data_IF_160294700720
#
_entry.id   IF_160294700720
#
_cell.length_a   1.000
_cell.length_b   1.000
_cell.length_c   1.000
_cell.angle_alpha   90.00
_cell.angle_beta   90.00
_cell.angle_gamma   90.00
#
_symmetry.space_group_name_H-M   'P 1'
#
loop_
_entity.id
_entity.type
_entity.pdbx_description
1 polymer ?
#
# COMPACT_ATOMS: atom_id res chain seq x y z
N UNK A 1 -13.38 11.61 22.69
CA UNK A 1 -13.58 12.45 21.50
C UNK A 1 -14.13 11.09 20.15
N UNK A 2 -15.32 11.74 20.46
CA UNK A 2 -16.43 10.78 19.48
C UNK A 2 -16.28 11.19 17.95
N UNK A 3 -15.69 10.24 17.33
CA UNK A 3 -15.96 10.26 15.62
C UNK A 3 -17.56 10.40 15.26
N UNK A 4 -17.84 11.03 14.87
CA UNK A 4 -19.52 11.24 14.51
C UNK A 4 -19.57 10.33 13.14
N UNK A 5 -20.26 9.45 13.52
CA UNK A 5 -20.99 8.30 12.97
C UNK A 5 -21.62 9.18 11.98
N UNK A 6 -21.17 8.95 10.36
CA UNK A 6 -22.25 8.84 9.49
C UNK A 6 -23.25 7.88 9.73
N UNK A 7 -24.39 8.49 10.03
CA UNK A 7 -25.60 7.49 9.84
C UNK A 7 -26.51 7.70 8.56
N UNK A 8 -25.81 7.80 7.42
CA UNK A 8 -26.28 7.64 6.19
C UNK A 8 -27.47 6.34 6.79
N UNK A 9 -28.69 7.00 6.43
CA UNK A 9 -30.22 5.94 5.82
C UNK A 9 -29.91 5.19 5.10
N UNK A 10 -28.69 4.38 4.66
CA UNK A 10 -28.70 3.52 3.54
C UNK A 10 -28.89 2.14 3.91
N UNK A 11 -29.72 1.33 2.90
CA UNK A 11 -29.12 -0.23 3.60
C UNK A 11 -28.47 -1.21 3.14
N UNK A 12 -28.28 -1.80 3.83
CA UNK A 12 -27.10 -2.16 4.68
C UNK A 12 -25.73 -2.84 3.05
N UNK A 13 -26.71 -3.85 2.27
CA UNK A 13 -25.66 -3.73 1.21
C UNK A 13 -25.10 -2.56 0.18
N UNK A 14 -26.29 -1.05 -0.12
CA UNK A 14 -25.97 -0.12 -0.35
C UNK A 14 -25.07 0.55 0.27
N UNK A 15 -24.44 0.20 1.37
CA UNK A 15 -23.51 1.07 2.41
C UNK A 15 -21.90 0.21 1.69
N UNK A 16 -22.26 -1.21 1.73
CA UNK A 16 -21.34 -2.40 1.10
C UNK A 16 -20.72 -1.35 -0.01
N UNK A 17 -22.34 -1.26 -1.13
CA UNK A 17 -21.49 -0.79 -2.21
C UNK A 17 -20.84 0.01 -2.45
N UNK A 18 -21.23 0.80 -1.74
CA UNK A 18 -20.58 2.62 -1.79
C UNK A 18 -19.40 2.66 -1.31
N UNK A 19 -19.16 1.45 -0.18
CA UNK A 19 -17.78 1.40 0.95
C UNK A 19 -16.99 1.00 -0.38
N UNK A 20 -17.37 -0.17 -1.25
CA UNK A 20 -16.82 -0.82 -2.34
C UNK A 20 -16.27 0.13 -3.46
N UNK A 21 -16.73 1.08 -3.93
CA UNK A 21 -16.99 1.99 -5.03
C UNK A 21 -15.53 3.12 -4.56
N UNK A 22 -15.81 3.33 -3.35
CA UNK A 22 -14.91 4.41 -2.24
C UNK A 22 -13.52 4.22 -2.27
N UNK A 23 -13.25 2.88 -2.18
CA UNK A 23 -12.10 1.52 -1.86
C UNK A 23 -11.30 1.59 -2.97
N UNK A 24 -12.34 1.28 -4.51
CA UNK A 24 -11.88 1.01 -5.37
C UNK A 24 -10.90 2.74 -6.22
N UNK A 25 -12.05 3.55 -5.67
CA UNK A 25 -11.16 5.15 -6.16
C UNK A 25 -9.81 5.20 -5.96
N UNK A 26 -10.28 5.48 -4.26
CA UNK A 26 -8.94 5.53 -3.39
C UNK A 26 -7.83 4.56 -3.38
N UNK A 27 -7.38 3.32 -4.10
CA UNK A 27 -6.74 2.39 -4.17
C UNK A 27 -6.34 2.77 -5.56
N UNK A 28 -7.03 3.34 -6.75
CA UNK A 28 -6.92 3.17 -8.07
C UNK A 28 -6.08 5.12 -8.01
N UNK A 29 -6.14 6.14 -7.04
CA UNK A 29 -5.55 7.43 -6.92
C UNK A 29 -3.93 7.27 -6.64
N UNK A 30 -4.19 6.23 -5.51
CA UNK A 30 -2.94 5.56 -4.90
C UNK A 30 -2.04 5.24 -5.38
N UNK A 31 -2.65 4.02 -6.41
CA UNK A 31 -1.61 3.49 -7.23
C UNK A 31 -0.97 4.45 -9.05
N UNK A 32 -2.29 5.45 -9.08
CA UNK A 32 -1.30 6.52 -10.10
C UNK A 32 -0.45 6.64 -9.31
N UNK A 33 -0.35 7.49 -8.40
CA UNK A 33 0.60 8.16 -7.60
C UNK A 33 1.40 7.27 -7.25
N UNK A 34 1.55 6.14 -7.11
CA UNK A 34 2.31 5.25 -6.91
C UNK A 34 3.11 5.20 -8.24
N UNK A 35 2.90 5.32 -9.47
CA UNK A 35 3.00 4.95 -10.89
C UNK A 35 3.92 6.29 -11.62
N UNK A 36 3.13 7.37 -11.28
CA UNK A 36 3.87 8.58 -11.29
C UNK A 36 5.38 8.71 -10.51
N UNK A 37 5.49 8.77 -9.51
CA UNK A 37 6.48 8.95 -8.27
C UNK A 37 7.33 8.00 -9.27
N UNK A 38 7.37 6.25 -9.46
CA UNK A 38 8.01 5.63 -9.96
C UNK A 38 8.51 5.96 -11.77
N UNK A 39 7.89 6.59 -12.19
CA UNK A 39 7.89 7.31 -13.55
C UNK A 39 8.65 8.45 -13.45
N UNK A 40 8.49 9.30 -12.49
CA UNK A 40 9.39 10.51 -12.37
C UNK A 40 10.60 10.52 -12.07
N UNK A 41 11.10 9.32 -11.05
CA UNK A 41 12.61 8.44 -10.61
C UNK A 41 13.25 8.26 -12.00
N UNK A 42 12.53 7.21 -12.55
CA UNK A 42 12.95 6.54 -13.67
C UNK A 42 13.17 7.85 -14.75
N UNK A 43 12.49 9.00 -15.20
CA UNK A 43 12.70 9.99 -16.09
C UNK A 43 14.27 10.63 -15.41
N UNK A 44 13.97 10.84 -14.22
CA UNK A 44 15.21 11.60 -13.83
C UNK A 44 16.12 11.09 -13.63
N UNK A 45 16.29 9.54 -13.83
CA UNK A 45 17.45 8.65 -13.73
C UNK A 45 18.08 8.12 -15.37
N UNK A 46 17.37 8.52 -16.39
CA UNK A 46 17.34 8.54 -17.98
C UNK A 46 17.55 9.40 -18.49
N UNK A 47 18.02 10.63 -18.03
CA UNK A 47 17.57 11.79 -18.32
C UNK A 47 19.14 12.73 -18.06
N UNK A 48 19.96 11.39 -17.61
CA UNK A 48 21.31 12.25 -16.99
C UNK A 48 22.19 11.34 -18.16
N UNK A 49 22.70 12.31 -18.86
CA UNK A 49 23.85 11.97 -19.85
C UNK A 49 25.53 11.71 -19.50
N UNK A 50 24.56 11.77 -18.17
CA UNK A 50 26.53 10.62 -17.35
C UNK A 50 26.19 9.63 -16.87
N UNK A 51 26.84 8.54 -17.98
CA UNK A 51 26.88 6.68 -17.73
C UNK A 51 27.35 6.51 -16.01
N UNK A 52 27.99 7.34 -15.63
CA UNK A 52 28.37 6.69 -14.24
C UNK A 52 27.59 7.50 -13.33
N UNK A 53 26.13 7.90 -13.78
CA UNK A 53 25.21 8.67 -12.57
C UNK A 53 24.19 7.14 -12.79
N UNK A 54 23.93 6.68 -13.84
CA UNK A 54 23.07 5.51 -13.97
C UNK A 54 23.31 4.11 -12.66
N UNK A 55 23.99 4.06 -12.26
CA UNK A 55 24.11 2.79 -11.04
C UNK A 55 24.09 3.84 -10.34
N UNK A 56 24.51 4.84 -9.93
CA UNK A 56 24.48 5.53 -8.09
C UNK A 56 22.95 5.77 -7.79
N UNK A 57 21.96 6.41 -8.94
CA UNK A 57 20.71 6.54 -9.05
C UNK A 57 19.62 5.34 -8.05
N UNK A 58 19.97 4.04 -8.71
CA UNK A 58 19.20 3.01 -8.29
C UNK A 58 19.77 2.93 -6.95
N UNK A 59 20.96 2.92 -6.41
CA UNK A 59 21.57 2.62 -4.91
C UNK A 59 21.04 3.64 -4.17
N UNK A 60 20.82 4.96 -4.27
CA UNK A 60 20.42 6.07 -3.94
C UNK A 60 18.89 5.97 -3.24
N UNK A 61 18.23 5.71 -4.74
CA UNK A 61 16.71 5.54 -3.77
C UNK A 61 16.32 4.27 -3.52
N UNK A 62 17.09 2.87 -3.54
CA UNK A 62 17.21 1.56 -2.71
C UNK A 62 18.03 2.26 -1.31
N UNK A 63 18.56 2.62 -0.97
CA UNK A 63 18.84 3.34 0.53
C UNK A 63 18.11 4.30 0.80
N UNK A 64 17.60 5.17 -0.04
CA UNK A 64 16.45 5.77 0.79
C UNK A 64 15.44 5.01 1.17
N UNK A 65 14.98 3.94 0.08
CA UNK A 65 13.51 3.49 0.15
C UNK A 65 14.15 2.42 1.04
N UNK A 66 15.04 1.83 1.64
CA UNK A 66 15.55 1.08 2.53
C UNK A 66 15.16 1.49 4.12
N UNK A 67 16.09 2.36 4.07
CA UNK A 67 15.94 3.40 5.58
C UNK A 67 14.69 3.44 5.55
N UNK A 68 13.79 3.84 4.60
CA UNK A 68 12.36 4.68 5.02
C UNK A 68 11.46 3.00 5.80
N UNK A 69 12.21 1.81 4.84
CA UNK A 69 11.11 0.53 5.29
C UNK A 69 11.35 0.43 6.61
N UNK A 70 12.78 0.19 7.01
CA UNK A 70 13.20 0.48 8.37
C UNK A 70 13.00 1.21 9.32
N UNK A 71 12.49 2.26 9.26
CA UNK A 71 12.23 3.20 10.07
C UNK A 71 10.83 2.88 10.57
N UNK A 72 10.14 2.71 9.53
CA UNK A 72 8.60 2.63 9.37
C UNK A 72 7.78 1.31 9.51
N UNK A 73 8.45 0.19 8.70
CA UNK A 73 8.17 -0.74 7.98
C UNK A 73 8.86 -2.33 9.39
N UNK A 74 9.97 -2.07 10.40
CA UNK A 74 10.77 -2.35 10.91
C UNK A 74 9.58 -3.81 11.50
N UNK A 75 8.09 -3.86 11.53
CA UNK A 75 7.58 -5.06 11.80
C UNK A 75 6.81 -6.07 11.24
N UNK A 76 7.00 -5.67 9.80
CA UNK A 76 6.71 -6.49 8.47
C UNK A 76 8.11 -6.62 7.66
N UNK A 77 8.24 -7.48 8.40
CA UNK A 77 9.35 -8.10 7.18
C UNK A 77 9.23 -9.24 6.19
N UNK A 78 8.79 -9.28 5.14
CA UNK A 78 8.56 -9.89 4.31
C UNK A 78 7.83 -9.26 3.13
N UNK A 79 7.52 -9.99 2.06
CA UNK A 79 6.46 -9.56 0.75
C UNK A 79 5.57 -9.00 1.23
N UNK A 80 4.76 -8.13 0.07
CA UNK A 80 4.17 -7.52 0.58
C UNK A 80 2.55 -8.53 0.59
N UNK A 81 2.06 -8.84 -0.57
CA UNK A 81 1.39 -9.79 -0.48
C UNK A 81 1.38 -11.03 1.21
N UNK A 82 2.30 -11.81 1.36
CA UNK A 82 1.93 -12.78 2.28
C UNK A 82 1.19 -12.21 3.63
N UNK A 83 2.02 -10.66 3.73
CA UNK A 83 1.67 -9.76 4.60
C UNK A 83 -0.11 -9.38 5.16
N UNK A 84 -1.09 -9.04 3.93
CA UNK A 84 -2.04 -8.92 3.08
C UNK A 84 -2.43 -10.15 4.17
N UNK A 85 -2.71 -11.20 3.41
CA UNK A 85 -2.89 -12.79 3.80
C UNK A 85 -2.76 -13.32 5.02
N UNK A 86 -1.66 -12.77 5.26
CA UNK A 86 -1.87 -12.82 7.15
C UNK A 86 -2.98 -11.77 8.03
N UNK A 87 -2.83 -11.32 7.66
CA UNK A 87 -3.47 -10.05 8.18
C UNK A 87 -5.00 -10.37 7.76
N UNK A 88 -4.75 -10.60 6.86
CA UNK A 88 -7.17 -11.26 6.62
C UNK A 88 -7.18 -12.33 7.10
N UNK A 89 -6.09 -13.70 7.52
CA UNK A 89 -6.68 -14.62 7.87
C UNK A 89 -6.48 -14.65 9.30
N UNK A 90 -5.88 -13.94 10.03
CA UNK A 90 -5.31 -14.16 11.40
C UNK A 90 -5.62 -12.97 12.15
N UNK A 91 -5.63 -11.86 11.33
CA UNK A 91 -5.18 -10.55 12.31
C UNK A 91 -6.55 -9.31 11.96
N UNK A 92 -7.74 -10.29 11.63
CA UNK A 92 -9.14 -9.57 11.35
C UNK A 92 -9.18 -8.88 10.52
N UNK A 93 -8.03 -8.55 9.35
CA UNK A 93 -7.77 -7.92 8.27
C UNK A 93 -7.18 -6.29 8.65
N UNK A 94 -6.95 -6.00 10.05
CA UNK A 94 -6.34 -4.97 10.15
C UNK A 94 -4.39 -4.61 9.94
N UNK A 95 -4.25 -3.78 8.95
CA UNK A 95 -3.15 -3.44 8.49
C UNK A 95 -2.50 -2.34 9.19
N UNK A 96 -1.31 -1.98 9.97
CA UNK A 96 -1.15 -0.90 9.92
C UNK A 96 -0.84 0.00 9.38
N UNK A 97 -1.27 1.24 8.80
CA UNK A 97 -1.43 2.20 7.62
C UNK A 97 0.40 2.86 7.56
N UNK A 98 0.98 3.14 8.19
CA UNK A 98 2.52 3.78 8.35
C UNK A 98 3.19 2.57 7.50
N UNK A 99 3.29 0.85 7.70
CA UNK A 99 3.98 -0.01 7.32
C UNK A 99 3.62 -0.31 5.70
N UNK A 100 2.31 -0.10 5.84
CA UNK A 100 2.24 -0.31 3.82
C UNK A 100 2.53 0.66 3.36
N UNK A 101 2.49 2.29 3.73
CA UNK A 101 2.76 3.70 3.13
C UNK A 101 3.95 3.65 3.01
N UNK A 102 4.79 2.88 3.96
CA UNK A 102 6.71 2.98 3.55
C UNK A 102 6.75 1.82 3.13
N UNK A 103 6.06 0.73 2.81
CA UNK A 103 6.81 -0.40 2.04
C UNK A 103 6.26 -0.06 0.77
N UNK A 104 5.21 0.56 0.30
CA UNK A 104 5.27 1.17 -1.13
C UNK A 104 6.11 2.09 -1.73
N UNK A 105 5.85 2.93 -0.95
CA UNK A 105 7.12 4.11 -1.16
C UNK A 105 8.77 3.28 -1.08
N UNK A 106 9.10 2.89 -0.40
CA UNK A 106 9.98 1.93 -0.34
C UNK A 106 10.38 1.26 -1.89
N UNK A 107 9.48 0.77 -2.21
CA UNK A 107 9.35 -0.12 -3.35
C UNK A 107 9.25 0.61 -4.94
N UNK A 108 8.70 2.10 -4.42
CA UNK A 108 8.50 3.10 -5.34
C UNK A 108 9.98 3.76 -5.69
N UNK A 109 10.54 3.89 -4.76
CA UNK A 109 11.78 4.64 -4.96
C UNK A 109 13.00 3.32 -5.67
N UNK A 110 12.68 2.19 -5.06
CA UNK A 110 13.35 1.16 -5.57
C UNK A 110 12.86 0.30 -7.33
N UNK A 111 11.56 0.14 -7.41
CA UNK A 111 11.13 0.18 -9.41
C UNK A 111 11.73 1.42 -9.82
N UNK A 112 11.50 2.69 -9.63
CA UNK A 112 11.71 3.88 -10.07
C UNK A 112 13.15 4.50 -10.23
N UNK A 113 13.78 3.67 -9.47
CA UNK A 113 15.58 4.15 -10.14
C UNK A 113 15.89 2.82 -10.71
N UNK A 114 15.38 2.22 -11.26
CA UNK A 114 15.65 0.74 -12.10
C UNK A 114 15.86 -0.52 -11.47
N UNK A 115 15.61 -0.32 -10.49
CA UNK A 115 15.39 -1.79 -9.34
C UNK A 115 14.49 -3.01 -10.00
N UNK A 116 14.91 -4.26 -10.01
CA UNK A 116 14.37 -5.38 -10.72
C UNK A 116 13.23 -6.22 -9.28
N UNK A 117 12.47 -5.08 -9.31
CA UNK A 117 10.96 -5.34 -8.34
C UNK A 117 9.60 -5.64 -9.21
N UNK A 118 8.74 -6.51 -8.86
CA UNK A 118 7.83 -5.79 -9.51
C UNK A 118 6.44 -5.18 -8.61
N UNK A 119 5.73 -5.23 -9.96
CA UNK A 119 4.65 -4.05 -8.96
C UNK A 119 3.67 -4.40 -8.50
N UNK A 120 2.94 -6.41 -8.59
CA UNK A 120 2.12 -6.31 -7.56
C UNK A 120 2.31 -6.69 -6.65
N UNK A 121 3.25 -6.70 -5.61
CA UNK A 121 3.04 -6.45 -4.04
C UNK A 121 2.71 -5.16 -3.86
N UNK A 122 3.35 -4.03 -4.13
CA UNK A 122 3.40 -2.66 -3.56
C UNK A 122 1.68 -2.44 -3.50
N UNK A 123 1.38 -2.57 -4.93
CA UNK A 123 -0.37 -2.66 -5.26
C UNK A 123 -0.96 -3.00 -4.87
N UNK A 124 -1.10 -4.24 -4.64
CA UNK A 124 -1.75 -5.40 -3.28
C UNK A 124 -2.09 -4.82 -2.13
N UNK A 125 -0.53 -4.31 -1.54
CA UNK A 125 -0.44 -3.53 -0.51
C UNK A 125 -1.12 -2.66 0.33
N UNK A 126 -1.13 -1.49 -1.32
CA UNK A 126 -2.21 -0.23 -0.88
C UNK A 126 -3.17 -0.65 -0.70
N UNK A 127 -3.81 -1.62 -1.62
CA UNK A 127 -5.80 -1.49 -1.62
C UNK A 127 -5.64 -2.13 -0.45
N UNK A 128 -4.97 -3.61 -0.16
CA UNK A 128 -5.19 -3.71 1.58
C UNK A 128 -4.96 -3.18 2.36
N UNK A 129 -4.27 -1.72 2.46
CA UNK A 129 -4.19 -0.40 3.32
C UNK A 129 -5.81 0.43 3.60
N UNK A 130 -5.98 0.76 2.32
CA UNK A 130 -6.82 1.57 1.98
C UNK A 130 -8.44 1.01 2.51
N UNK A 131 -8.47 -0.42 1.98
CA UNK A 131 -9.53 -1.64 2.38
C UNK A 131 -9.69 -1.68 3.73
N UNK A 132 -8.70 -2.14 4.72
CA UNK A 132 -8.22 -2.50 6.32
C UNK A 132 -8.88 -0.49 6.86
N UNK A 133 -8.17 0.40 6.56
CA UNK A 133 -8.77 1.66 7.21
C UNK A 133 -9.82 2.02 6.88
N UNK A 134 -10.75 2.20 5.58
CA UNK A 134 -12.20 1.87 5.35
C UNK A 134 -12.98 0.86 6.10
N UNK A 135 -12.82 -0.41 6.01
CA UNK A 135 -13.53 -1.32 6.77
C UNK A 135 -13.53 -0.90 8.19
N UNK A 136 -12.26 -0.51 8.79
CA UNK A 136 -12.49 -0.10 10.18
C UNK A 136 -13.17 0.74 10.33
N UNK A 137 -13.47 1.89 9.75
CA UNK A 137 -14.23 3.22 9.92
C UNK A 137 -15.43 3.04 9.67
N UNK A 138 -15.67 2.23 8.79
CA UNK A 138 -17.37 1.54 9.00
C UNK A 138 -17.85 0.63 9.62
N UNK A 139 -17.17 -0.15 10.63
CA UNK A 139 -17.39 -0.92 11.48
C UNK A 139 -17.59 -2.31 11.04
N UNK A 140 -17.41 -2.79 9.68
CA UNK A 140 -17.27 -4.05 8.88
C UNK A 140 -16.75 -4.95 9.23
N UNK A 141 -17.25 -5.51 10.98
CA UNK A 141 -16.29 -6.94 11.09
C UNK A 141 -16.70 -8.02 10.40
N UNK A 142 -15.36 -8.86 10.48
CA UNK A 142 -15.67 -10.20 9.90
C UNK A 142 -16.14 -10.74 10.60
N UNK A 143 -16.91 -11.79 10.15
CA UNK A 143 -17.57 -13.20 11.27
C UNK A 143 -15.92 -13.73 11.32
N UNK A 144 -15.67 -14.63 12.16
CA UNK A 144 -14.62 -15.27 12.59
C UNK A 144 -15.63 -16.55 12.55
N UNK A 145 -15.41 -17.40 11.42
CA UNK A 145 -16.42 -18.34 11.10
C UNK A 145 -15.93 -19.22 10.42
N UNK A 146 -14.46 -19.39 8.85
CA UNK A 146 -14.61 -19.93 8.40
C UNK A 146 -13.25 -20.31 8.16
N UNK A 147 -12.49 -20.60 8.64
CA UNK A 147 -11.19 -21.27 8.69
C UNK A 147 -11.03 -22.75 9.92
N UNK A 148 -11.93 -23.31 9.68
CA UNK A 148 -11.74 -24.90 10.40
C UNK A 148 -10.85 -25.82 8.68
N UNK A 149 -9.54 -25.72 8.50
CA UNK A 149 -9.04 -26.58 7.42
C UNK A 149 -7.81 -26.68 8.53
#
# INVERSE_FOLDING_TARGET
MRTAAVRLRLTEGQRQVVAAFLIGLATGVAAAVFRLLAQFLSHASRGSSAWWLRPLLPAAGALLGSLLARRFAADAAGHGVPVVIKAVALGGGRLRSGAVAAKTLAAAATIGSGGSAGIEGPIALLGAGVGSGLGQLLGIRSSPGLCSW
#
